data_IF_895098379196
#
_entry.id   IF_895098379196
#
_cell.length_a   1.000
_cell.length_b   1.000
_cell.length_c   1.000
_cell.angle_alpha   90.00
_cell.angle_beta   90.00
_cell.angle_gamma   90.00
#
_symmetry.space_group_name_H-M   'P 1'
#
loop_
_entity.id
_entity.type
_entity.pdbx_description
1 polymer ?
#
# COMPACT_ATOMS: atom_id res chain seq x y z
N UNK A 1 24.56 -14.02 1.30
CA UNK A 1 25.27 -13.65 2.09
C UNK A 1 24.30 -13.07 3.21
N UNK A 2 24.05 -13.78 4.47
CA UNK A 2 23.41 -13.50 5.84
C UNK A 2 23.76 -12.41 6.34
N UNK A 3 23.51 -10.98 6.33
CA UNK A 3 23.73 -10.31 7.26
C UNK A 3 22.95 -10.57 8.81
N UNK A 4 23.90 -11.27 9.76
CA UNK A 4 23.49 -11.42 11.27
C UNK A 4 23.21 -9.92 11.32
N UNK A 5 22.15 -9.50 11.70
CA UNK A 5 21.76 -8.38 13.02
C UNK A 5 22.43 -8.96 13.77
N UNK A 6 23.93 -7.92 14.61
CA UNK A 6 24.38 -8.27 15.69
C UNK A 6 23.73 -7.30 17.01
N UNK A 7 22.88 -8.43 17.89
CA UNK A 7 22.87 -7.79 18.94
C UNK A 7 23.40 -7.11 19.94
N UNK A 8 23.01 -6.05 20.53
CA UNK A 8 23.46 -4.99 21.45
C UNK A 8 23.79 -5.91 22.93
N UNK A 9 24.87 -5.43 23.59
CA UNK A 9 25.08 -6.52 24.60
C UNK A 9 25.67 -5.11 25.64
N UNK A 10 24.65 -5.45 27.14
CA UNK A 10 25.08 -4.23 28.57
C UNK A 10 25.83 -4.96 28.65
N UNK A 11 26.53 -4.28 29.23
CA UNK A 11 28.06 -4.59 30.35
C UNK A 11 27.46 -3.90 31.30
N UNK A 12 27.82 -3.91 32.96
CA UNK A 12 27.56 -3.20 33.81
C UNK A 12 28.31 -3.27 34.67
N UNK A 13 29.45 -2.33 35.04
CA UNK A 13 30.67 -2.54 35.78
C UNK A 13 30.64 -2.50 37.01
N UNK A 14 31.84 -2.77 37.84
CA UNK A 14 31.11 -3.10 39.50
C UNK A 14 31.47 -1.99 40.04
N UNK A 15 31.42 -0.47 39.58
CA UNK A 15 31.49 0.47 39.75
C UNK A 15 29.78 1.20 39.83
N UNK A 16 28.34 0.43 39.27
CA UNK A 16 27.39 0.45 38.28
C UNK A 16 27.08 1.15 37.17
N UNK A 17 28.24 1.57 36.89
CA UNK A 17 28.18 2.20 35.58
C UNK A 17 27.95 0.94 34.15
N UNK A 18 26.97 1.27 33.48
CA UNK A 18 26.43 0.86 32.33
C UNK A 18 26.71 1.07 30.78
N UNK A 19 27.67 0.18 30.01
CA UNK A 19 27.79 0.43 28.91
C UNK A 19 27.07 -0.31 27.95
N UNK A 20 26.57 0.29 26.90
CA UNK A 20 25.82 -0.63 25.61
C UNK A 20 26.81 -0.56 24.67
N UNK A 21 27.58 -2.03 24.43
CA UNK A 21 28.51 -2.48 23.11
C UNK A 21 27.97 -3.44 22.30
N UNK A 22 28.30 -3.11 20.93
CA UNK A 22 28.19 -3.99 20.14
C UNK A 22 29.02 -5.08 19.54
N UNK A 23 28.45 -6.25 19.00
CA UNK A 23 29.52 -7.87 19.20
C UNK A 23 30.71 -7.47 18.58
N UNK A 24 30.85 -6.39 17.57
CA UNK A 24 32.20 -6.35 17.40
C UNK A 24 33.04 -5.81 18.11
N UNK A 25 32.66 -4.83 18.80
CA UNK A 25 33.58 -4.23 19.83
C UNK A 25 33.73 -5.04 21.46
N UNK A 26 32.23 -6.06 21.19
CA UNK A 26 32.98 -6.97 22.67
C UNK A 26 34.08 -8.19 22.18
N UNK A 27 34.12 -8.56 21.11
CA UNK A 27 34.84 -9.47 20.63
C UNK A 27 36.34 -8.44 20.44
N UNK A 28 36.61 -7.35 20.28
CA UNK A 28 37.65 -6.59 20.11
C UNK A 28 38.09 -6.62 21.91
N UNK A 29 37.30 -6.13 23.02
CA UNK A 29 37.69 -6.21 24.27
C UNK A 29 37.79 -7.43 24.46
N UNK A 30 37.20 -8.25 24.06
CA UNK A 30 37.55 -9.83 24.65
C UNK A 30 39.60 -10.19 24.40
N UNK A 31 39.44 -9.74 23.15
CA UNK A 31 40.62 -10.39 22.28
C UNK A 31 41.89 -9.50 22.78
N UNK A 32 41.84 -8.21 23.20
CA UNK A 32 42.97 -7.22 24.23
C UNK A 32 42.94 -7.50 26.07
N UNK A 33 42.29 -8.75 26.44
CA UNK A 33 42.07 -9.27 27.20
C UNK A 33 43.15 -10.56 27.61
N UNK A 34 44.36 -10.09 27.74
CA UNK A 34 45.24 -11.07 28.00
C UNK A 34 44.97 -12.02 28.67
N UNK A 35 44.85 -14.07 27.68
CA UNK A 35 44.14 -14.82 28.13
C UNK A 35 45.60 -15.66 28.87
N UNK A 36 45.70 -16.27 30.06
CA UNK A 36 46.60 -16.85 30.97
C UNK A 36 46.48 -18.13 29.72
N UNK A 37 47.37 -18.29 29.42
CA UNK A 37 47.74 -19.85 28.58
C UNK A 37 47.37 -21.37 29.58
N UNK A 38 46.00 -21.64 29.30
CA UNK A 38 45.74 -22.76 29.18
C UNK A 38 44.91 -23.37 28.08
N UNK A 39 44.64 -24.25 27.75
CA UNK A 39 44.17 -25.73 26.75
C UNK A 39 43.01 -25.37 27.21
N UNK A 40 41.92 -24.91 26.94
CA UNK A 40 40.83 -25.44 27.11
C UNK A 40 39.50 -25.11 26.23
N UNK A 41 38.55 -25.94 25.31
CA UNK A 41 37.73 -25.14 24.91
C UNK A 41 36.60 -23.88 25.83
N UNK A 42 36.50 -22.84 25.13
CA UNK A 42 35.96 -21.80 26.14
C UNK A 42 34.31 -21.87 25.67
N UNK A 43 33.96 -21.98 26.97
CA UNK A 43 33.08 -22.16 27.34
C UNK A 43 32.83 -20.89 27.98
N UNK A 44 31.61 -20.10 27.62
CA UNK A 44 31.52 -18.33 27.79
C UNK A 44 31.25 -18.31 29.47
N UNK A 45 32.02 -18.65 30.09
CA UNK A 45 32.03 -18.14 31.56
C UNK A 45 33.33 -17.08 31.75
N UNK A 46 32.94 -15.52 32.16
CA UNK A 46 34.28 -15.05 32.42
C UNK A 46 34.34 -14.98 33.67
N UNK A 47 35.43 -15.10 34.23
CA UNK A 47 35.01 -14.84 35.31
C UNK A 47 36.66 -13.82 35.41
N UNK A 48 36.18 -12.83 35.84
CA UNK A 48 37.02 -11.17 36.26
C UNK A 48 37.32 -11.27 37.51
N UNK A 49 38.46 -11.12 37.92
CA UNK A 49 38.85 -11.24 39.29
C UNK A 49 38.20 -10.56 40.49
N UNK A 50 36.81 -11.16 40.66
CA UNK A 50 35.84 -10.46 41.55
C UNK A 50 34.74 -9.97 41.25
N UNK A 51 33.64 -11.05 40.92
CA UNK A 51 32.39 -11.03 40.21
C UNK A 51 32.12 -11.49 39.01
N UNK A 52 30.60 -12.26 38.69
CA UNK A 52 30.36 -12.44 37.87
C UNK A 52 29.69 -11.89 37.45
N UNK A 53 29.96 -11.62 35.82
CA UNK A 53 29.67 -10.19 35.31
C UNK A 53 28.49 -11.69 34.09
N UNK A 54 26.91 -11.04 34.25
CA UNK A 54 25.96 -11.61 33.47
C UNK A 54 25.52 -10.62 32.27
N UNK A 55 26.21 -11.44 30.39
CA UNK A 55 25.26 -10.55 29.79
C UNK A 55 24.52 -11.06 29.28
N UNK A 56 23.61 -9.66 29.68
CA UNK A 56 22.15 -9.87 29.10
C UNK A 56 22.03 -9.58 27.67
N UNK A 57 21.23 -10.41 27.14
CA UNK A 57 21.23 -10.13 25.82
C UNK A 57 19.80 -9.44 25.98
N UNK A 58 19.62 -7.88 25.50
CA UNK A 58 18.37 -7.65 25.17
C UNK A 58 17.60 -8.22 24.46
N UNK A 59 16.42 -8.36 25.01
CA UNK A 59 15.54 -9.16 24.17
C UNK A 59 14.80 -8.51 23.07
N UNK A 60 14.35 -9.07 21.58
CA UNK A 60 14.16 -8.40 20.66
C UNK A 60 12.89 -7.40 21.29
N UNK A 61 13.17 -5.93 20.68
CA UNK A 61 12.36 -5.04 21.05
C UNK A 61 11.23 -5.31 20.94
N UNK A 62 10.35 -4.97 21.97
CA UNK A 62 8.74 -5.51 21.52
C UNK A 62 8.31 -3.91 20.80
N UNK A 63 7.59 -3.98 19.49
CA UNK A 63 6.57 -3.20 18.98
C UNK A 63 5.52 -3.30 19.20
N UNK A 64 4.63 -2.29 19.13
CA UNK A 64 3.12 -1.82 19.19
C UNK A 64 3.38 -1.44 17.90
N UNK A 65 2.33 -2.53 17.08
CA UNK A 65 1.43 -1.91 15.68
C UNK A 65 -0.19 -1.85 15.40
N UNK A 66 -0.28 -1.13 14.78
CA UNK A 66 -1.39 -0.34 14.47
C UNK A 66 -1.54 -0.64 12.80
N UNK A 67 -2.97 -1.15 12.41
CA UNK A 67 -2.79 -1.06 10.70
C UNK A 67 -4.03 -0.66 10.52
N UNK A 68 -4.29 0.23 9.74
CA UNK A 68 -5.42 1.46 9.51
C UNK A 68 -5.40 1.42 7.95
N UNK A 69 -6.60 1.50 7.53
CA UNK A 69 -7.15 2.40 6.20
C UNK A 69 -6.68 3.79 6.56
N UNK A 70 -5.85 4.20 5.31
CA UNK A 70 -6.06 5.70 5.41
C UNK A 70 -7.10 6.56 5.28
N UNK A 71 -7.33 8.02 5.25
CA UNK A 71 -8.44 9.08 5.72
C UNK A 71 -9.69 8.79 4.35
N UNK A 72 -9.33 8.74 3.38
CA UNK A 72 -9.99 8.58 1.72
C UNK A 72 -11.07 7.31 2.04
N UNK A 73 -10.55 6.32 2.80
CA UNK A 73 -11.18 4.83 2.76
C UNK A 73 -11.00 4.03 1.67
N UNK A 74 -11.90 3.19 1.07
CA UNK A 74 -11.86 3.01 -0.42
C UNK A 74 -11.51 1.16 -0.03
N UNK A 75 -11.15 0.64 0.94
CA UNK A 75 -11.30 -1.22 1.68
C UNK A 75 -11.28 -1.32 2.98
N UNK A 76 -10.76 -2.30 3.76
CA UNK A 76 -10.67 -2.64 4.58
C UNK A 76 -9.54 -4.05 4.63
N UNK A 77 -8.90 -3.84 5.80
CA UNK A 77 -7.85 -4.89 6.12
C UNK A 77 -8.10 -6.01 6.65
N UNK A 78 -7.79 -7.53 6.29
CA UNK A 78 -8.18 -8.54 6.98
C UNK A 78 -7.56 -8.79 7.85
N UNK A 79 -6.13 -8.40 8.76
CA UNK A 79 -5.48 -9.01 9.99
C UNK A 79 -5.68 -7.99 10.46
N UNK A 80 -5.30 -8.83 11.84
CA UNK A 80 -4.99 -7.92 13.09
C UNK A 80 -5.30 -6.68 12.87
N UNK A 81 -6.07 -5.43 13.02
CA UNK A 81 -5.95 -4.10 13.31
C UNK A 81 -5.04 -3.75 14.43
N UNK A 82 -4.48 -4.68 15.52
CA UNK A 82 -3.42 -3.90 16.25
C UNK A 82 -2.62 -5.02 16.98
N UNK A 83 -1.69 -4.89 17.88
CA UNK A 83 -1.18 -6.05 18.21
C UNK A 83 0.28 -5.41 19.00
N UNK A 84 1.42 -6.65 19.25
CA UNK A 84 2.28 -6.56 20.22
C UNK A 84 3.39 -7.49 19.24
N UNK A 85 4.53 -7.12 18.99
CA UNK A 85 5.51 -8.02 17.74
C UNK A 85 6.49 -7.71 18.75
N UNK A 86 7.42 -8.85 18.28
CA UNK A 86 9.18 -8.19 18.47
C UNK A 86 9.66 -8.56 16.76
N UNK A 87 10.74 -7.61 16.58
CA UNK A 87 11.46 -6.63 16.06
C UNK A 87 12.40 -8.72 15.60
N UNK A 88 11.86 -8.65 14.23
CA UNK A 88 12.39 -10.13 13.97
C UNK A 88 11.30 -10.80 13.22
N UNK A 89 10.08 -10.75 13.94
CA UNK A 89 8.74 -11.36 13.49
C UNK A 89 8.20 -10.72 12.45
N UNK A 90 7.24 -11.80 11.67
CA UNK A 90 6.43 -11.55 10.96
C UNK A 90 5.60 -11.71 10.39
N UNK A 91 4.90 -10.57 10.29
CA UNK A 91 3.06 -10.24 10.51
C UNK A 91 2.43 -10.75 8.71
N UNK A 92 1.06 -11.08 8.32
CA UNK A 92 0.74 -10.93 6.95
C UNK A 92 -0.13 -9.86 7.32
N UNK A 93 0.11 -9.12 6.18
CA UNK A 93 -1.38 -8.23 6.04
C UNK A 93 -1.89 -8.46 4.68
N UNK A 94 -3.19 -8.39 4.78
CA UNK A 94 -4.15 -8.43 3.45
C UNK A 94 -5.16 -6.67 3.15
N UNK A 95 -5.13 -6.39 2.50
CA UNK A 95 -5.64 -5.39 1.96
C UNK A 95 -6.93 -5.53 1.09
N UNK A 96 -7.75 -5.51 1.46
CA UNK A 96 -9.01 -5.60 0.75
C UNK A 96 -10.30 -4.10 -0.20
N UNK A 97 -9.61 -4.00 -1.35
CA UNK A 97 -9.93 -3.03 -2.07
C UNK A 97 -11.69 -3.25 -1.89
N UNK A 98 -12.40 -1.73 -1.51
CA UNK A 98 -13.94 -1.86 -1.68
C UNK A 98 -14.42 -1.54 -3.56
N UNK A 99 -15.76 -2.00 -3.37
CA UNK A 99 -16.73 -1.44 -4.66
C UNK A 99 -15.78 -0.37 -5.55
N UNK A 100 -15.10 -0.42 -6.62
CA UNK A 100 -14.99 0.53 -7.63
C UNK A 100 -13.05 1.30 -6.79
N UNK A 101 -12.90 0.74 -6.31
CA UNK A 101 -11.69 1.12 -5.43
C UNK A 101 -10.13 0.02 -5.73
N UNK A 102 -9.49 0.39 -5.61
CA UNK A 102 -8.31 -0.49 -5.92
C UNK A 102 -6.99 0.38 -5.18
N UNK A 103 -6.55 -0.94 -4.52
CA UNK A 103 -5.09 -0.58 -3.77
C UNK A 103 -4.30 -0.18 -4.36
N UNK A 104 -3.37 0.81 -3.75
CA UNK A 104 -2.51 1.56 -3.86
C UNK A 104 -1.29 1.00 -3.27
N UNK A 105 -1.16 0.84 -2.29
CA UNK A 105 0.30 0.95 -1.30
C UNK A 105 -0.02 0.81 0.25
N UNK A 106 1.14 -0.29 0.88
CA UNK A 106 1.22 0.18 1.86
C UNK A 106 1.88 0.87 2.31
N UNK A 107 1.71 1.64 3.27
CA UNK A 107 2.94 2.57 4.42
C UNK A 107 3.28 2.12 5.61
N UNK A 108 4.59 2.38 6.31
CA UNK A 108 4.96 1.84 7.63
C UNK A 108 5.20 3.74 8.22
N UNK A 109 4.79 3.80 9.29
CA UNK A 109 4.99 5.20 9.84
C UNK A 109 5.12 6.28 8.43
N UNK A 110 4.26 6.64 7.59
CA UNK A 110 4.63 7.53 6.57
C UNK A 110 4.92 7.16 5.08
N UNK A 111 5.98 5.81 5.10
CA UNK A 111 7.17 5.14 4.43
C UNK A 111 6.58 4.20 3.88
N UNK A 112 6.52 4.31 2.30
CA UNK A 112 5.71 3.05 1.30
C UNK A 112 6.77 2.44 1.51
N UNK A 113 6.29 0.91 1.49
CA UNK A 113 7.05 -0.55 2.21
C UNK A 113 6.62 -1.25 0.84
N UNK A 114 5.11 -1.10 0.39
CA UNK A 114 4.58 -2.28 -0.90
C UNK A 114 3.30 -1.93 -1.63
N UNK A 115 3.13 -2.38 -3.03
CA UNK A 115 2.41 -2.15 -3.99
C UNK A 115 1.31 -3.38 -4.26
N UNK A 116 1.97 -4.40 -3.51
CA UNK A 116 1.19 -5.75 -3.10
C UNK A 116 -0.33 -5.87 -1.87
N UNK A 117 -0.96 -5.94 -2.90
CA UNK A 117 -2.29 -5.96 -1.61
C UNK A 117 -2.43 -7.06 -0.49
N UNK A 118 -1.83 -8.27 -0.74
CA UNK A 118 -1.23 -9.12 0.16
C UNK A 118 0.71 -8.89 0.53
N UNK A 119 1.09 -8.57 1.79
CA UNK A 119 2.49 -8.73 2.44
C UNK A 119 2.96 -9.60 3.51
N UNK A 120 3.76 -10.27 3.07
CA UNK A 120 4.23 -11.11 4.48
C UNK A 120 5.51 -9.78 5.38
N UNK A 121 5.51 -9.38 6.22
CA UNK A 121 6.22 -7.94 6.48
C UNK A 121 7.00 -8.56 8.06
N UNK A 122 8.24 -8.73 8.29
CA UNK A 122 9.15 -8.89 9.03
C UNK A 122 9.57 -7.31 9.66
N UNK A 123 9.43 -7.64 10.62
CA UNK A 123 9.40 -5.92 11.50
C UNK A 123 10.80 -5.78 12.33
N UNK A 124 11.48 -4.48 11.09
CA UNK A 124 13.06 -4.15 11.34
C UNK A 124 12.66 -3.38 12.92
N UNK A 125 13.99 -3.42 12.81
CA UNK A 125 14.39 -2.57 14.21
C UNK A 125 13.84 -1.27 13.73
N UNK A 126 13.21 -0.22 14.64
CA UNK A 126 12.74 0.84 14.75
C UNK A 126 13.56 1.64 15.35
N UNK A 127 13.52 3.15 15.13
CA UNK A 127 14.23 3.94 15.10
C UNK A 127 14.34 4.13 16.83
N UNK A 128 15.30 4.84 17.34
CA UNK A 128 15.52 5.14 18.47
C UNK A 128 14.97 5.76 19.17
N UNK A 129 14.00 5.00 20.12
CA UNK A 129 12.59 5.83 20.75
C UNK A 129 11.42 5.55 20.10
N UNK A 130 11.27 5.37 18.76
CA UNK A 130 9.78 4.60 17.87
C UNK A 130 9.98 3.10 18.50
N UNK A 131 8.88 3.12 19.61
CA UNK A 131 8.55 1.51 19.90
C UNK A 131 7.07 1.39 18.96
N UNK A 132 6.47 2.43 18.15
CA UNK A 132 5.03 1.98 17.53
C UNK A 132 5.29 2.12 16.01
N UNK A 133 4.56 0.87 15.33
CA UNK A 133 4.51 0.84 14.12
C UNK A 133 3.02 1.04 13.56
N UNK A 134 2.65 2.26 12.43
CA UNK A 134 1.48 2.49 12.15
C UNK A 134 1.78 1.78 10.29
N UNK A 135 1.01 0.78 9.80
CA UNK A 135 0.41 0.07 8.89
C UNK A 135 -0.58 0.97 8.05
N UNK A 136 -0.28 1.51 6.86
CA UNK A 136 -1.80 2.38 6.45
C UNK A 136 -1.77 1.83 4.92
N UNK A 137 -3.13 1.06 4.54
CA UNK A 137 -3.27 0.54 3.56
C UNK A 137 -4.06 1.83 2.56
N UNK A 138 -3.36 2.12 1.93
CA UNK A 138 -3.95 3.30 0.85
C UNK A 138 -4.58 2.67 -0.57
N UNK A 139 -5.70 3.40 -0.44
CA UNK A 139 -7.02 2.77 -1.67
C UNK A 139 -7.17 4.21 -2.55
N UNK A 140 -7.60 3.96 -4.35
CA UNK A 140 -8.27 5.04 -4.95
C UNK A 140 -9.18 4.72 -5.70
N UNK A 141 -9.75 5.65 -6.06
CA UNK A 141 -10.86 4.79 -6.87
C UNK A 141 -10.42 4.01 -8.25
N UNK A 142 -10.94 3.15 -8.65
CA UNK A 142 -10.64 2.64 -9.92
C UNK A 142 -10.78 3.25 -10.98
N UNK A 143 -10.36 3.21 -12.14
CA UNK A 143 -11.01 3.97 -13.62
C UNK A 143 -11.73 3.28 -13.93
N UNK A 144 -13.17 3.95 -14.45
CA UNK A 144 -14.10 3.57 -15.29
C UNK A 144 -13.83 3.02 -16.53
N UNK A 145 -14.36 2.34 -16.95
CA UNK A 145 -14.29 2.03 -18.16
C UNK A 145 -15.69 2.25 -18.80
N UNK A 146 -15.55 2.84 -20.51
CA UNK A 146 -16.44 3.04 -20.87
C UNK A 146 -16.73 3.10 -22.56
N UNK A 147 -17.90 3.07 -22.82
CA UNK A 147 -17.66 2.40 -24.42
C UNK A 147 -18.79 3.79 -25.30
N UNK A 148 -18.78 3.98 -26.05
CA UNK A 148 -19.63 5.08 -27.09
C UNK A 148 -20.74 3.99 -28.24
N UNK A 149 -21.72 4.68 -28.25
CA UNK A 149 -22.53 4.15 -29.12
C UNK A 149 -23.56 4.93 -29.78
N UNK A 150 -24.07 4.76 -31.00
CA UNK A 150 -24.79 5.65 -31.76
C UNK A 150 -26.25 5.17 -32.03
N UNK A 151 -26.97 5.48 -32.31
CA UNK A 151 -28.83 4.92 -32.20
C UNK A 151 -29.45 6.11 -33.05
N UNK A 152 -30.13 5.07 -34.56
CA UNK A 152 -30.40 3.89 -34.62
C UNK A 152 -29.21 3.10 -34.87
N UNK A 153 -28.83 1.84 -34.69
CA UNK A 153 -27.42 1.28 -34.40
C UNK A 153 -26.82 0.86 -36.13
N UNK A 154 -27.97 0.95 -37.14
CA UNK A 154 -27.38 0.85 -38.39
C UNK A 154 -26.82 2.59 -38.52
N UNK A 155 -26.57 3.30 -38.27
CA UNK A 155 -26.29 4.33 -37.84
C UNK A 155 -24.79 4.80 -38.18
N UNK A 156 -24.30 3.94 -39.07
CA UNK A 156 -22.90 4.50 -39.85
C UNK A 156 -23.60 4.91 -40.97
N UNK A 157 -25.23 5.31 -40.79
CA UNK A 157 -26.12 5.82 -41.69
C UNK A 157 -26.66 7.49 -41.21
N UNK A 158 -26.41 7.31 -40.11
CA UNK A 158 -27.34 8.79 -38.90
C UNK A 158 -26.32 9.50 -38.79
N UNK A 159 -25.22 8.93 -38.01
CA UNK A 159 -24.13 9.73 -37.18
C UNK A 159 -23.24 9.10 -37.11
N UNK A 160 -21.89 10.32 -35.96
CA UNK A 160 -21.27 9.63 -35.42
C UNK A 160 -20.78 10.17 -34.24
N UNK A 161 -19.97 9.51 -33.20
CA UNK A 161 -19.26 10.32 -32.33
C UNK A 161 -17.44 10.38 -32.74
N UNK A 162 -17.42 12.00 -32.60
CA UNK A 162 -15.95 11.93 -33.35
C UNK A 162 -14.59 11.63 -32.37
N UNK A 163 -14.89 11.14 -31.31
CA UNK A 163 -13.59 10.71 -30.43
C UNK A 163 -13.63 8.77 -30.26
N UNK A 164 -13.01 8.58 -29.30
CA UNK A 164 -12.42 6.98 -29.50
C UNK A 164 -14.01 6.39 -28.78
N UNK A 165 -14.45 4.79 -29.65
CA UNK A 165 -15.23 4.23 -29.53
C UNK A 165 -15.50 3.75 -28.04
N UNK A 166 -14.21 3.54 -27.40
CA UNK A 166 -14.02 2.93 -25.93
C UNK A 166 -12.96 3.61 -25.39
N UNK A 167 -13.07 3.51 -23.53
CA UNK A 167 -11.70 4.22 -23.22
C UNK A 167 -11.92 3.71 -21.58
N UNK A 168 -10.90 4.10 -21.03
CA UNK A 168 -10.97 4.32 -19.33
C UNK A 168 -10.35 5.78 -18.78
N UNK A 169 -11.11 6.01 -17.89
CA UNK A 169 -11.08 7.58 -17.31
C UNK A 169 -10.80 7.16 -15.76
N UNK A 170 -10.13 7.99 -14.88
CA UNK A 170 -10.09 8.05 -13.74
C UNK A 170 -11.66 8.59 -13.40
N UNK A 171 -12.20 7.83 -12.04
CA UNK A 171 -13.58 8.36 -11.91
C UNK A 171 -13.37 9.57 -10.97
N UNK A 172 -14.41 10.15 -11.43
CA UNK A 172 -14.53 12.04 -11.23
C UNK A 172 -14.18 12.47 -12.08
N UNK A 173 -13.39 12.26 -13.53
CA UNK A 173 -12.36 13.06 -14.18
C UNK A 173 -13.89 13.75 -15.28
N UNK A 174 -13.68 14.78 -15.82
CA UNK A 174 -14.20 15.37 -16.86
C UNK A 174 -14.12 14.72 -18.32
N UNK A 175 -14.87 14.05 -18.99
CA UNK A 175 -14.89 13.76 -20.28
C UNK A 175 -15.83 14.85 -21.28
N UNK A 176 -15.37 14.80 -22.24
CA UNK A 176 -16.44 15.10 -23.27
C UNK A 176 -16.93 14.51 -24.59
N UNK A 177 -18.06 14.45 -25.16
CA UNK A 177 -17.88 13.81 -26.52
C UNK A 177 -18.84 14.56 -27.56
N UNK A 178 -18.45 14.42 -28.40
CA UNK A 178 -18.91 15.33 -29.76
C UNK A 178 -19.92 14.19 -30.83
N UNK A 179 -21.26 14.56 -30.81
CA UNK A 179 -22.08 14.31 -31.48
C UNK A 179 -21.73 14.57 -32.99
N UNK A 180 -22.15 14.14 -34.47
CA UNK A 180 -21.79 14.74 -35.46
C UNK A 180 -23.20 13.98 -37.15
N UNK A 181 -23.89 14.98 -36.90
CA UNK A 181 -25.20 14.22 -37.98
C UNK A 181 -24.59 13.91 -39.08
N UNK A 182 -25.20 12.99 -40.06
CA UNK A 182 -24.96 12.93 -41.68
C UNK A 182 -26.45 13.71 -42.00
N UNK A 183 -25.92 13.79 -43.28
CA UNK A 183 -27.36 14.88 -44.12
C UNK A 183 -28.42 13.37 -44.10
N UNK A 184 -29.77 14.28 -43.60
CA UNK A 184 -30.82 13.94 -43.26
C UNK A 184 -31.21 12.90 -41.80
N UNK A 185 -30.11 13.35 -41.57
CA UNK A 185 -30.44 13.37 -39.74
C UNK A 185 -30.22 14.27 -39.03
N UNK A 186 -30.44 14.94 -38.03
CA UNK A 186 -30.08 15.54 -36.94
C UNK A 186 -29.80 14.73 -35.64
N UNK A 187 -29.13 15.19 -34.37
CA UNK A 187 -28.88 15.01 -33.42
C UNK A 187 -30.11 15.38 -32.53
N UNK A 188 -30.88 14.14 -31.68
CA UNK A 188 -31.38 14.39 -30.96
C UNK A 188 -31.27 14.53 -29.50
N UNK A 189 -30.41 13.50 -28.91
CA UNK A 189 -29.90 13.55 -27.44
C UNK A 189 -28.87 12.66 -27.29
N UNK A 190 -28.01 12.91 -25.79
CA UNK A 190 -27.23 11.57 -25.29
C UNK A 190 -28.26 10.94 -24.67
N UNK A 191 -27.76 9.54 -23.95
CA UNK A 191 -27.92 8.89 -23.40
C UNK A 191 -27.02 8.30 -22.48
N UNK A 192 -26.77 8.45 -20.99
CA UNK A 192 -25.64 7.43 -20.27
C UNK A 192 -26.58 6.43 -19.94
N UNK A 193 -26.37 4.99 -20.04
CA UNK A 193 -27.11 3.80 -19.73
C UNK A 193 -28.20 3.30 -19.99
N UNK A 194 -28.43 4.33 -21.15
CA UNK A 194 -30.19 4.62 -21.46
C UNK A 194 -31.34 5.98 -20.71
N UNK A 195 -30.49 6.28 -20.16
CA UNK A 195 -31.11 7.73 -19.50
C UNK A 195 -30.82 9.19 -20.18
N UNK A 196 -31.53 9.65 -20.93
CA UNK A 196 -31.05 10.73 -21.77
C UNK A 196 -30.24 11.82 -20.60
N UNK A 197 -29.45 12.20 -21.25
CA UNK A 197 -28.30 13.72 -20.49
C UNK A 197 -28.65 14.72 -20.42
N UNK A 198 -28.48 15.37 -22.16
CA UNK A 198 -28.14 16.26 -22.84
C UNK A 198 -28.65 16.32 -24.54
N UNK A 199 -29.26 17.25 -24.64
CA UNK A 199 -29.86 17.81 -26.04
C UNK A 199 -29.00 18.76 -26.84
N UNK A 200 -27.47 18.74 -25.79
CA UNK A 200 -26.49 19.67 -26.88
C UNK A 200 -25.64 18.38 -27.63
N UNK A 201 -25.25 18.89 -28.96
CA UNK A 201 -24.31 17.93 -29.21
C UNK A 201 -23.36 17.28 -28.73
N UNK A 202 -22.50 18.90 -28.25
CA UNK A 202 -21.04 18.20 -27.26
C UNK A 202 -21.89 18.08 -26.16
N UNK A 203 -21.45 16.74 -25.48
CA UNK A 203 -21.90 16.09 -24.29
C UNK A 203 -20.28 16.62 -23.39
N UNK A 204 -20.40 17.40 -22.46
CA UNK A 204 -19.13 17.38 -21.19
C UNK A 204 -20.06 17.02 -20.03
N UNK A 205 -19.37 15.67 -19.58
CA UNK A 205 -20.01 15.49 -18.24
C UNK A 205 -18.85 14.71 -17.48
N UNK A 206 -19.19 14.50 -16.12
CA UNK A 206 -17.92 13.79 -15.38
C UNK A 206 -17.81 12.33 -15.37
N UNK A 207 -17.16 11.32 -15.54
CA UNK A 207 -17.41 10.14 -15.12
C UNK A 207 -17.31 9.58 -13.73
N UNK A 208 -18.79 9.21 -13.54
CA UNK A 208 -19.19 8.74 -12.30
C UNK A 208 -18.36 7.47 -11.73
N UNK A 209 -18.29 6.95 -10.58
CA UNK A 209 -17.93 5.78 -10.58
C UNK A 209 -19.01 4.50 -10.93
N UNK A 210 -18.78 3.25 -11.54
CA UNK A 210 -19.74 2.17 -11.71
C UNK A 210 -20.91 1.88 -10.70
N UNK A 211 -22.09 2.04 -11.28
CA UNK A 211 -23.51 1.85 -10.38
C UNK A 211 -23.16 0.37 -10.05
N UNK A 212 -23.87 -0.48 -8.98
CA UNK A 212 -24.11 -1.54 -9.12
C UNK A 212 -24.58 -2.60 -9.84
N UNK A 213 -24.10 -3.34 -10.18
CA UNK A 213 -24.22 -4.07 -11.60
C UNK A 213 -24.00 -3.97 -13.13
N UNK A 214 -23.19 -2.72 -12.99
CA UNK A 214 -22.75 -1.85 -14.15
C UNK A 214 -21.04 -2.20 -14.26
N UNK A 215 -20.69 -2.81 -15.53
CA UNK A 215 -19.55 -2.86 -15.95
C UNK A 215 -18.27 -2.11 -16.55
N UNK A 216 -19.57 -1.25 -17.09
CA UNK A 216 -18.89 0.06 -18.08
C UNK A 216 -19.96 0.83 -18.28
N UNK A 217 -19.65 2.24 -18.44
CA UNK A 217 -20.76 3.22 -18.87
C UNK A 217 -20.59 3.41 -20.55
N UNK A 218 -21.84 3.39 -20.54
CA UNK A 218 -22.09 3.39 -22.27
C UNK A 218 -23.15 5.08 -22.13
N UNK A 219 -22.22 5.49 -23.52
CA UNK A 219 -22.48 7.01 -23.76
C UNK A 219 -22.98 6.38 -25.13
N UNK A 220 -24.20 7.07 -25.49
CA UNK A 220 -24.30 6.80 -26.34
C UNK A 220 -25.39 8.09 -27.19
N UNK A 221 -25.25 8.51 -28.63
CA UNK A 221 -25.96 9.22 -29.26
C UNK A 221 -26.66 9.17 -30.58
N UNK A 222 -28.23 9.61 -30.02
CA UNK A 222 -29.19 9.26 -30.56
C UNK A 222 -29.91 10.48 -31.57
N UNK A 223 -29.62 10.05 -32.74
CA UNK A 223 -30.11 10.48 -34.18
C UNK A 223 -31.52 10.51 -34.18
N UNK A 224 -31.85 11.47 -35.33
CA UNK A 224 -33.92 10.90 -35.77
C UNK A 224 -33.60 11.36 -37.33
N UNK A 225 -34.13 11.15 -38.25
CA UNK A 225 -34.37 11.24 -39.35
C UNK A 225 -35.02 13.04 -39.62
N UNK A 226 -34.56 13.31 -40.69
CA UNK A 226 -34.63 14.99 -41.04
C UNK A 226 -36.75 14.76 -41.48
#
# INVERSE_FOLDING_TARGET
MQTKVFNAYRITHENGSIEDINALDLVQALENMETPETESPVTQTFLVKKGIRTLVQDEPGEVIFTAVVAENGGGSIATPASGKIHVGDTLQFQAIPARNYEFVSWKLNGIEISNEETINFTMPALASGVDTAVFIATFRLADVVWTTAVEPAEASTAGCIAFPTSGSSEANAETEFLAVAKEGFTFDHWEVNGQSVSTNELLQTTVTPLAERESARIYKAVFRAE
#
